data_IF_370011513981
#
_entry.id   IF_370011513981
#
_cell.length_a   1.000
_cell.length_b   1.000
_cell.length_c   1.000
_cell.angle_alpha   90.00
_cell.angle_beta   90.00
_cell.angle_gamma   90.00
#
_symmetry.space_group_name_H-M   'P 1'
#
loop_
_entity.id
_entity.type
_entity.pdbx_description
1 polymer ?
#
# COMPACT_ATOMS: atom_id res chain seq x y z
N UNK A 1 9.35 -22.21 22.57
CA UNK A 1 10.26 -21.00 22.12
C UNK A 1 9.53 -19.88 22.78
N UNK A 2 10.49 -19.11 24.01
CA UNK A 2 10.31 -17.76 24.09
C UNK A 2 10.92 -16.55 23.03
N UNK A 3 10.11 -15.91 22.83
CA UNK A 3 10.27 -14.61 22.00
C UNK A 3 10.75 -13.58 23.13
N UNK A 4 11.90 -12.94 22.67
CA UNK A 4 13.01 -12.35 23.15
C UNK A 4 14.15 -13.02 23.07
N UNK A 5 15.31 -12.54 22.83
CA UNK A 5 16.47 -12.48 22.66
C UNK A 5 17.33 -12.13 21.30
N UNK A 6 17.56 -10.61 21.43
CA UNK A 6 18.27 -10.15 20.61
C UNK A 6 18.34 -9.24 20.73
N UNK A 7 19.62 -8.31 20.36
CA UNK A 7 20.11 -7.04 20.73
C UNK A 7 20.85 -7.13 22.55
N UNK A 8 22.18 -7.29 22.43
CA UNK A 8 23.13 -6.28 23.27
C UNK A 8 24.75 -6.59 23.28
N UNK A 9 25.09 -6.30 22.27
CA UNK A 9 26.76 -5.93 21.68
C UNK A 9 26.87 -4.70 21.46
N UNK A 10 26.92 -3.65 22.40
CA UNK A 10 28.04 -2.62 21.84
C UNK A 10 29.20 -2.63 22.13
N UNK A 11 30.03 -2.70 21.05
CA UNK A 11 31.38 -2.34 21.64
C UNK A 11 32.04 -1.14 20.97
N UNK A 12 32.29 -0.26 22.18
CA UNK A 12 32.41 0.81 21.72
C UNK A 12 33.97 0.89 21.10
N UNK A 13 34.62 1.76 19.90
CA UNK A 13 35.43 2.15 18.55
C UNK A 13 35.76 3.32 18.82
N UNK A 14 36.74 3.96 19.73
CA UNK A 14 36.72 5.44 19.64
C UNK A 14 37.69 5.86 18.78
N UNK A 15 37.63 7.22 17.86
CA UNK A 15 39.12 8.13 16.94
C UNK A 15 38.65 7.64 15.32
N UNK A 16 37.93 8.64 15.04
CA UNK A 16 38.08 9.01 14.25
C UNK A 16 37.61 10.68 13.89
N UNK A 17 38.47 11.32 13.92
CA UNK A 17 38.14 13.00 13.97
C UNK A 17 37.76 13.12 12.10
N UNK A 18 36.27 13.72 12.23
CA UNK A 18 35.59 14.47 11.29
C UNK A 18 35.49 15.60 10.79
N UNK A 19 36.46 16.38 10.50
CA UNK A 19 36.38 17.58 10.23
C UNK A 19 35.00 18.86 9.79
N UNK A 20 34.10 19.30 10.63
CA UNK A 20 33.29 20.10 9.88
C UNK A 20 33.49 20.66 8.83
N UNK A 21 32.92 20.17 8.00
CA UNK A 21 32.56 20.64 6.39
C UNK A 21 31.60 21.93 6.97
N UNK A 22 31.64 23.45 6.52
CA UNK A 22 30.28 23.94 6.86
C UNK A 22 29.08 23.61 5.92
N UNK A 23 28.23 23.53 6.65
CA UNK A 23 26.89 23.35 6.16
C UNK A 23 26.43 24.91 6.06
N UNK A 24 27.24 25.33 4.73
CA UNK A 24 26.13 26.53 4.25
C UNK A 24 24.69 26.06 3.77
N UNK A 25 24.14 26.64 4.27
CA UNK A 25 22.65 26.66 4.50
C UNK A 25 21.99 26.92 2.67
N UNK A 26 21.73 25.59 2.31
CA UNK A 26 20.57 25.22 1.48
C UNK A 26 19.77 25.22 1.87
N UNK A 27 18.65 25.15 2.65
CA UNK A 27 17.31 25.45 3.32
C UNK A 27 16.54 24.11 1.66
N UNK A 28 17.22 22.78 2.05
CA UNK A 28 16.19 21.99 1.36
C UNK A 28 14.74 22.28 1.03
N UNK A 29 13.99 23.21 -0.26
CA UNK A 29 13.06 22.69 -0.25
C UNK A 29 12.24 21.53 0.30
N UNK A 30 11.31 21.50 1.19
CA UNK A 30 10.94 20.41 1.93
C UNK A 30 10.61 18.96 0.54
N UNK A 31 11.12 18.68 0.55
CA UNK A 31 11.12 17.11 -0.03
C UNK A 31 10.32 16.52 0.78
N UNK A 32 9.31 16.08 0.13
CA UNK A 32 8.59 15.42 0.78
C UNK A 32 9.29 13.65 1.25
N UNK A 33 9.37 13.16 2.18
CA UNK A 33 10.34 11.77 2.20
C UNK A 33 9.73 10.82 1.89
N UNK A 34 10.82 10.35 1.10
CA UNK A 34 10.23 8.64 0.08
C UNK A 34 9.03 8.06 0.57
N UNK A 35 7.98 7.68 0.22
CA UNK A 35 7.39 7.05 0.32
C UNK A 35 7.81 5.13 0.37
N UNK A 36 7.23 4.60 1.25
CA UNK A 36 7.36 3.56 1.96
C UNK A 36 6.55 2.37 0.63
N UNK A 37 7.28 1.54 -0.15
CA UNK A 37 6.59 0.77 -1.32
C UNK A 37 6.15 -0.17 -1.01
N UNK A 38 4.77 -0.57 -0.93
CA UNK A 38 4.22 -1.97 0.06
C UNK A 38 3.27 -2.42 -1.06
N UNK A 39 2.92 -3.84 -1.21
CA UNK A 39 2.15 -4.54 -1.87
C UNK A 39 0.73 -5.03 -0.62
N UNK A 40 -0.33 -4.98 -1.43
CA UNK A 40 -1.28 -5.87 -0.14
C UNK A 40 -1.65 -7.19 -0.88
N UNK A 41 -1.61 -8.04 0.05
CA UNK A 41 -2.00 -9.71 -0.30
C UNK A 41 -2.96 -10.29 0.40
N UNK A 42 -4.43 -10.86 0.17
CA UNK A 42 -5.20 -10.86 0.03
C UNK A 42 -6.29 -10.05 0.17
N UNK A 43 -6.80 -9.62 -1.63
CA UNK A 43 -7.28 -8.29 -1.18
C UNK A 43 -9.09 -8.48 -1.56
N UNK A 44 -9.85 -9.60 -0.23
CA UNK A 44 -11.02 -10.03 -0.41
C UNK A 44 -11.66 -8.93 0.14
N UNK A 45 -13.04 -8.96 1.03
CA UNK A 45 -13.70 -7.82 2.05
C UNK A 45 -12.49 -7.29 3.01
N UNK A 46 -11.89 -8.26 3.87
CA UNK A 46 -11.15 -7.63 4.85
C UNK A 46 -9.86 -7.23 4.32
N UNK A 47 -9.00 -7.74 3.93
CA UNK A 47 -8.36 -6.78 3.44
C UNK A 47 -8.18 -5.51 2.30
N UNK A 48 -9.63 -5.32 1.66
CA UNK A 48 -9.86 -4.34 0.78
C UNK A 48 -9.93 -2.64 2.07
N UNK A 49 -10.86 -3.94 3.02
CA UNK A 49 -11.00 -2.33 4.13
C UNK A 49 -9.61 -1.84 4.92
N UNK A 50 -8.54 -2.80 5.28
CA UNK A 50 -7.01 -2.49 5.74
C UNK A 50 -6.64 -1.56 4.52
N UNK A 51 -6.42 -2.10 3.39
CA UNK A 51 -5.98 -1.40 2.34
C UNK A 51 -6.23 0.36 1.64
N UNK A 52 -8.11 0.27 1.96
CA UNK A 52 -8.47 1.70 2.05
C UNK A 52 -8.39 2.54 3.06
N UNK A 53 -7.50 1.78 4.14
CA UNK A 53 -7.35 2.95 5.31
C UNK A 53 -5.27 3.38 4.87
N UNK A 54 -4.94 2.27 4.50
CA UNK A 54 -3.47 2.00 3.87
C UNK A 54 -3.49 3.73 2.84
N UNK A 55 -4.41 3.52 1.66
CA UNK A 55 -4.20 4.18 1.06
C UNK A 55 -4.19 5.85 1.83
N UNK A 56 -4.78 6.01 2.99
CA UNK A 56 -4.78 6.86 3.71
C UNK A 56 -3.91 8.01 4.19
N UNK A 57 -2.82 6.81 4.18
CA UNK A 57 -1.68 7.11 5.06
C UNK A 57 -0.14 7.47 3.96
N UNK A 58 0.08 9.30 3.88
CA UNK A 58 0.55 9.88 2.91
C UNK A 58 1.91 9.15 2.40
N UNK A 59 2.85 8.60 2.98
CA UNK A 59 3.95 8.06 3.47
C UNK A 59 3.95 6.83 2.79
N UNK A 60 2.91 6.03 2.69
CA UNK A 60 2.59 4.98 2.02
C UNK A 60 1.97 4.88 0.54
N UNK A 61 2.91 4.12 -0.44
CA UNK A 61 2.89 3.86 -2.07
C UNK A 61 2.34 2.48 -2.09
N UNK A 62 0.83 1.78 -2.24
CA UNK A 62 0.53 1.02 -2.60
C UNK A 62 0.70 0.35 -4.45
N UNK A 63 2.28 -0.30 -4.34
CA UNK A 63 2.55 -0.70 -6.09
C UNK A 63 2.13 -2.00 -6.70
N UNK A 64 1.59 -2.82 -5.38
CA UNK A 64 1.41 -4.04 -6.38
C UNK A 64 0.43 -4.88 -5.30
N UNK A 65 -0.30 -5.59 -5.86
CA UNK A 65 -1.75 -6.54 -4.88
C UNK A 65 -1.57 -8.16 -5.73
N UNK A 66 -1.93 -9.02 -4.52
CA UNK A 66 -1.98 -9.98 -4.82
C UNK A 66 -3.38 -10.84 -4.30
N UNK A 67 -4.52 -11.59 -5.45
CA UNK A 67 -5.23 -12.47 -4.72
C UNK A 67 -5.57 -13.58 -5.58
N UNK A 68 -5.46 -15.05 -5.27
CA UNK A 68 -5.62 -15.93 -6.18
C UNK A 68 -7.21 -15.78 -7.25
N UNK A 69 -8.26 -15.12 -6.22
CA UNK A 69 -9.86 -14.55 -7.43
C UNK A 69 -9.41 -13.21 -8.07
N UNK A 70 -9.58 -13.03 -9.33
CA UNK A 70 -9.41 -12.17 -10.23
C UNK A 70 -10.63 -11.02 -9.68
N UNK A 71 -11.95 -11.57 -9.55
CA UNK A 71 -13.14 -10.97 -9.28
C UNK A 71 -14.15 -11.84 -9.20
N UNK A 72 -15.11 -11.35 -8.04
CA UNK A 72 -15.98 -12.14 -7.76
C UNK A 72 -16.98 -11.08 -6.83
N UNK A 73 -18.31 -11.18 -6.81
CA UNK A 73 -19.12 -10.64 -6.07
C UNK A 73 -19.71 -11.90 -4.95
N UNK A 74 -19.23 -12.53 -4.12
CA UNK A 74 -19.73 -13.72 -3.41
C UNK A 74 -18.82 -13.79 -2.29
N UNK A 75 -18.24 -12.60 -1.86
CA UNK A 75 -17.34 -12.36 -0.65
C UNK A 75 -18.35 -11.88 0.09
N UNK A 76 -17.91 -12.20 1.49
CA UNK A 76 -19.06 -11.86 2.46
C UNK A 76 -18.77 -10.19 3.44
N UNK A 77 -20.33 -9.75 2.92
CA UNK A 77 -19.65 -7.89 3.94
C UNK A 77 -20.52 -8.48 5.37
N UNK A 78 -20.49 -7.54 5.70
CA UNK A 78 -20.50 -6.89 7.15
C UNK A 78 -22.21 -5.92 7.34
N UNK A 79 -22.55 -5.70 6.01
CA UNK A 79 -23.58 -5.44 5.93
C UNK A 79 -24.09 -5.01 4.37
N UNK A 80 -25.45 -4.88 4.28
CA UNK A 80 -26.05 -4.53 2.69
C UNK A 80 -24.88 -3.78 2.02
N UNK A 81 -24.33 -3.72 0.70
CA UNK A 81 -23.39 -2.91 0.38
C UNK A 81 -22.40 -2.08 0.64
N UNK A 82 -21.77 -2.30 2.34
CA UNK A 82 -21.10 -1.38 2.89
C UNK A 82 -19.51 -1.41 2.78
N UNK A 83 -19.03 -2.66 1.85
CA UNK A 83 -17.75 -2.63 1.34
C UNK A 83 -17.99 -1.36 -0.22
N UNK A 84 -18.90 -1.70 -0.66
CA UNK A 84 -19.24 -0.51 -2.04
C UNK A 84 -19.05 0.64 -1.27
N UNK A 85 -20.17 1.16 -0.60
CA UNK A 85 -20.28 2.58 -0.07
C UNK A 85 -19.08 2.90 0.66
N UNK A 86 -18.29 2.46 1.47
CA UNK A 86 -17.21 2.23 1.80
C UNK A 86 -15.96 2.95 0.70
N UNK A 87 -15.42 2.12 -0.25
CA UNK A 87 -14.90 2.25 -1.64
C UNK A 87 -15.50 3.37 -2.32
N UNK A 88 -16.78 3.97 -2.75
CA UNK A 88 -17.18 4.69 -3.05
C UNK A 88 -16.60 5.92 -2.07
N UNK A 89 -17.04 5.96 -1.05
CA UNK A 89 -16.49 7.48 0.11
C UNK A 89 -14.67 7.49 -0.51
N UNK A 90 -14.19 6.13 -0.26
CA UNK A 90 -12.83 6.44 -0.08
C UNK A 90 -12.39 7.11 -1.68
N UNK A 91 -12.56 6.66 -2.93
CA UNK A 91 -11.76 6.92 -4.11
C UNK A 91 -12.73 7.89 -4.20
N UNK A 92 -14.02 8.33 -3.80
CA UNK A 92 -14.71 9.64 -4.55
C UNK A 92 -15.68 9.29 -5.62
N UNK A 93 -15.60 7.81 -6.14
CA UNK A 93 -16.67 7.06 -7.47
C UNK A 93 -17.61 6.98 -6.57
N UNK A 94 -18.47 7.90 -6.81
CA UNK A 94 -20.11 7.55 -6.32
C UNK A 94 -21.12 6.39 -6.98
N UNK A 95 -20.39 6.21 -8.13
CA UNK A 95 -21.38 5.24 -9.14
C UNK A 95 -20.24 3.61 -8.63
N UNK A 96 -19.43 3.67 -8.03
CA UNK A 96 -18.79 2.63 -8.09
C UNK A 96 -19.60 1.25 -7.91
N UNK A 97 -19.52 0.18 -8.47
CA UNK A 97 -20.12 -0.92 -8.06
C UNK A 97 -21.54 -0.85 -8.33
N UNK A 98 -22.01 0.28 -8.91
CA UNK A 98 -23.51 0.28 -9.29
C UNK A 98 -24.60 -0.97 -9.80
N UNK A 99 -25.27 -1.17 -9.46
CA UNK A 99 -26.47 -2.48 -10.01
C UNK A 99 -25.68 -3.83 -9.80
N UNK A 100 -24.18 -3.70 -9.54
CA UNK A 100 -23.76 -5.42 -9.16
C UNK A 100 -24.59 -6.04 -7.45
N UNK A 101 -24.51 -7.16 -7.78
CA UNK A 101 -25.50 -7.62 -6.56
C UNK A 101 -24.28 -8.11 -5.42
N UNK A 102 -24.18 -8.01 -4.46
CA UNK A 102 -23.28 -8.60 -3.75
C UNK A 102 -21.89 -7.53 -3.08
N UNK A 103 -21.31 -8.41 -3.27
CA UNK A 103 -19.60 -7.54 -2.84
C UNK A 103 -18.51 -8.23 -3.25
N UNK A 104 -18.17 -7.41 -4.84
CA UNK A 104 -17.44 -7.59 -5.40
C UNK A 104 -15.74 -6.92 -4.65
N UNK A 105 -14.75 -8.01 -4.80
CA UNK A 105 -13.17 -8.03 -4.72
C UNK A 105 -12.62 -8.40 -5.22
N UNK A 106 -11.28 -8.84 -4.67
CA UNK A 106 -10.62 -9.57 -5.40
C UNK A 106 -9.56 -8.76 -6.04
N UNK A 107 -8.35 -9.19 -6.83
CA UNK A 107 -6.84 -8.51 -7.35
C UNK A 107 -7.01 -7.37 -8.40
N UNK A 108 -8.50 -7.71 -9.16
CA UNK A 108 -8.64 -6.70 -9.98
C UNK A 108 -9.33 -5.48 -9.36
N UNK A 109 -10.78 -5.53 -8.56
CA UNK A 109 -11.02 -4.57 -8.29
C UNK A 109 -9.90 -3.94 -7.05
N UNK A 110 -9.46 -4.16 -6.54
CA UNK A 110 -8.19 -3.98 -5.89
C UNK A 110 -7.32 -2.66 -6.67
N UNK A 111 -6.62 -3.46 -7.79
CA UNK A 111 -5.89 -2.49 -8.39
C UNK A 111 -6.40 -1.23 -9.14
N UNK A 112 -7.74 -1.30 -9.64
CA UNK A 112 -8.41 -0.35 -9.82
C UNK A 112 -8.61 0.71 -9.02
N UNK A 113 -9.18 0.43 -7.68
CA UNK A 113 -9.16 1.35 -6.63
C UNK A 113 -7.87 1.95 -6.21
N UNK A 114 -6.64 1.11 -6.07
CA UNK A 114 -5.41 1.74 -6.00
C UNK A 114 -5.12 2.76 -7.25
N UNK A 115 -5.35 2.16 -8.50
CA UNK A 115 -5.37 3.17 -9.44
C UNK A 115 -5.99 4.58 -9.46
N UNK A 116 -7.08 4.43 -8.93
CA UNK A 116 -8.32 5.32 -9.08
C UNK A 116 -7.83 6.75 -8.08
N UNK A 117 -7.61 6.27 -6.67
CA UNK A 117 -6.65 6.70 -6.04
C UNK A 117 -5.57 7.27 -6.02
N UNK A 118 -5.04 6.81 -6.53
CA UNK A 118 -3.02 7.91 -6.80
C UNK A 118 -3.52 8.67 -7.90
N UNK A 119 -4.01 8.30 -9.28
CA UNK A 119 -4.56 8.84 -10.33
C UNK A 119 -5.14 10.43 -10.11
N UNK A 120 -5.65 10.28 -8.80
CA UNK A 120 -6.47 12.16 -8.65
C UNK A 120 -5.36 12.96 -8.03
N UNK A 121 -3.97 12.42 -7.67
CA UNK A 121 -2.60 12.98 -7.31
C UNK A 121 -1.87 13.96 -8.44
N UNK A 122 -2.24 14.84 -8.81
CA UNK A 122 -1.54 15.58 -9.61
C UNK A 122 -0.13 15.38 -9.71
N UNK A 123 0.94 16.03 -8.75
CA UNK A 123 2.18 15.69 -8.34
C UNK A 123 2.52 14.09 -8.06
N UNK A 124 1.73 13.17 -8.04
CA UNK A 124 2.20 11.67 -7.36
C UNK A 124 2.91 11.17 -8.92
N UNK A 125 4.24 11.13 -8.98
CA UNK A 125 4.50 10.25 -10.36
C UNK A 125 4.16 8.46 -10.10
N UNK A 126 3.00 8.44 -10.44
CA UNK A 126 2.61 6.65 -9.69
C UNK A 126 2.80 6.03 -11.42
N UNK A 127 3.05 4.56 -11.44
CA UNK A 127 3.12 3.84 -12.28
C UNK A 127 1.62 3.07 -13.21
N UNK A 128 1.16 2.69 -11.59
CA UNK A 128 0.38 2.10 -11.69
C UNK A 128 0.52 1.10 -10.48
N UNK A 129 -0.70 0.08 -10.39
CA UNK A 129 -0.77 -0.83 -9.55
C UNK A 129 -0.39 -2.67 -10.39
N UNK A 130 0.62 -3.30 -10.31
CA UNK A 130 0.30 -4.74 -10.43
C UNK A 130 -0.66 -5.32 -9.74
N UNK A 131 -1.01 -6.63 -10.62
CA UNK A 131 -2.25 -7.64 -9.65
C UNK A 131 -1.71 -9.06 -10.50
N UNK A 132 -1.57 -9.44 -9.29
CA UNK A 132 -1.13 -11.27 -9.03
C UNK A 132 -1.88 -11.76 -8.62
N UNK A 133 -2.15 -13.38 -9.36
CA UNK A 133 -2.88 -14.14 -8.77
C UNK A 133 -2.14 -15.07 -7.33
N UNK A 134 -0.92 -15.06 -8.12
CA UNK A 134 -0.21 -15.75 -6.74
C UNK A 134 0.87 -14.50 -5.98
N UNK A 135 0.80 -14.58 -4.93
CA UNK A 135 1.85 -13.90 -4.02
C UNK A 135 2.94 -13.66 -4.15
N UNK A 136 3.51 -15.47 -4.51
CA UNK A 136 4.90 -15.73 -4.95
C UNK A 136 5.71 -14.96 -6.15
N UNK A 137 4.98 -15.17 -7.31
CA UNK A 137 4.87 -14.15 -8.32
C UNK A 137 5.38 -13.07 -7.69
N UNK A 138 4.21 -12.19 -7.41
CA UNK A 138 4.59 -11.07 -6.44
C UNK A 138 6.27 -10.35 -6.05
N UNK A 139 6.27 -11.23 -4.84
CA UNK A 139 7.63 -11.26 -4.36
C UNK A 139 8.78 -11.81 -5.48
N UNK A 140 8.14 -12.41 -6.37
CA UNK A 140 9.31 -12.60 -7.51
C UNK A 140 9.67 -11.41 -8.16
N UNK A 141 8.85 -10.84 -8.90
CA UNK A 141 8.43 -9.28 -9.45
C UNK A 141 8.58 -8.50 -9.10
N UNK A 142 8.04 -7.96 -8.10
CA UNK A 142 8.44 -6.95 -7.15
C UNK A 142 9.41 -6.69 -5.86
N UNK A 143 11.01 -6.42 -6.88
CA UNK A 143 12.09 -6.41 -5.73
C UNK A 143 12.40 -4.90 -4.95
N UNK A 144 11.22 -3.84 -5.39
CA UNK A 144 11.86 -2.69 -4.96
C UNK A 144 10.36 -2.36 -3.45
N UNK A 145 9.95 -3.46 -3.16
CA UNK A 145 8.84 -3.50 -2.15
C UNK A 145 9.71 -3.17 -0.41
N UNK A 146 9.07 -2.29 0.08
CA UNK A 146 9.37 -2.23 1.92
C UNK A 146 8.59 -2.82 2.16
N UNK A 147 7.53 -3.41 2.22
CA UNK A 147 6.60 -4.17 2.83
C UNK A 147 5.70 -4.68 2.04
N UNK A 148 5.08 -6.19 2.96
CA UNK A 148 3.78 -6.57 2.57
C UNK A 148 2.82 -7.03 3.84
#
# INVERSE_FOLDING_TARGET
>A
MKRRQFISQTAAVAGAAVLPTALSGQVKKNVPPPRLKIACIGTGTQGTRVMLQLLKIPDLLITAVADPVKEDTRYQNWGPYELRSTIRYAIGEPNWDEGVEGCRAGREPARQIVNTWYGKQKDLKYKGCNAYADFRELLEKEKDLDGV
#
